data_IF_909890547501
#
_entry.id   IF_909890547501
#
_cell.length_a   1.000
_cell.length_b   1.000
_cell.length_c   1.000
_cell.angle_alpha   90.00
_cell.angle_beta   90.00
_cell.angle_gamma   90.00
#
_symmetry.space_group_name_H-M   'P 1'
#
loop_
_entity.id
_entity.type
_entity.pdbx_description
1 polymer ?
#
# COMPACT_ATOMS: atom_id res chain seq x y z
N UNK A 1 -89.68 56.99 7.70
CA UNK A 1 -88.30 57.63 7.13
C UNK A 1 -87.15 57.99 8.09
N UNK A 2 -87.71 58.11 9.19
CA UNK A 2 -86.11 58.72 10.25
C UNK A 2 -85.78 57.45 10.74
N UNK A 3 -85.99 56.71 11.15
CA UNK A 3 -85.81 55.06 11.85
C UNK A 3 -84.57 54.47 10.42
N UNK A 4 -85.14 53.83 9.49
CA UNK A 4 -84.51 53.43 8.22
C UNK A 4 -83.31 54.90 7.88
N UNK A 5 -83.44 56.17 7.95
CA UNK A 5 -82.13 56.82 7.43
C UNK A 5 -81.16 56.70 8.71
N UNK A 6 -81.37 57.09 10.27
CA UNK A 6 -80.23 56.48 11.33
C UNK A 6 -80.27 55.02 10.86
N UNK A 7 -80.40 54.04 10.52
CA UNK A 7 -79.71 53.06 10.34
C UNK A 7 -79.05 52.83 9.29
N UNK A 8 -79.42 53.16 8.43
CA UNK A 8 -78.39 53.37 6.68
C UNK A 8 -77.67 54.51 7.22
N UNK A 9 -77.51 55.73 8.01
CA UNK A 9 -76.05 56.18 8.71
C UNK A 9 -75.07 55.81 9.02
N UNK A 10 -75.94 54.62 10.11
CA UNK A 10 -75.00 53.83 10.99
C UNK A 10 -73.93 52.64 9.77
N UNK A 11 -75.36 52.57 9.62
CA UNK A 11 -74.13 50.89 8.30
C UNK A 11 -73.10 51.71 7.25
N UNK A 12 -73.79 52.68 6.81
CA UNK A 12 -72.12 53.87 6.09
C UNK A 12 -71.57 53.80 6.98
N UNK A 13 -71.52 54.28 8.37
CA UNK A 13 -70.31 54.50 8.93
C UNK A 13 -69.52 53.60 9.74
N UNK A 14 -70.13 52.33 9.80
CA UNK A 14 -69.39 51.11 9.90
C UNK A 14 -68.77 50.34 8.86
N UNK A 15 -69.10 50.79 7.22
CA UNK A 15 -68.88 50.23 6.05
C UNK A 15 -67.63 50.82 5.63
N UNK A 16 -67.45 52.57 6.26
CA UNK A 16 -66.06 53.17 6.42
C UNK A 16 -64.97 52.82 6.80
N UNK A 17 -65.54 52.30 8.29
CA UNK A 17 -64.76 52.03 9.10
C UNK A 17 -64.22 50.96 8.84
N UNK A 18 -64.79 49.46 7.82
CA UNK A 18 -63.92 49.08 7.80
C UNK A 18 -63.29 48.67 5.84
N UNK A 19 -63.47 49.48 5.73
CA UNK A 19 -62.78 50.30 4.79
C UNK A 19 -61.81 50.51 4.64
N UNK A 20 -61.51 51.50 5.83
CA UNK A 20 -60.18 51.96 6.45
C UNK A 20 -59.48 50.86 6.80
N UNK A 21 -59.74 49.91 7.70
CA UNK A 21 -59.74 48.98 8.40
C UNK A 21 -58.66 47.98 7.54
N UNK A 22 -59.15 47.54 6.23
CA UNK A 22 -59.18 46.58 5.00
C UNK A 22 -57.67 47.74 4.29
N UNK A 23 -57.94 48.81 4.26
CA UNK A 23 -56.76 49.47 3.44
C UNK A 23 -55.47 49.57 4.52
N UNK A 24 -55.37 49.64 5.40
CA UNK A 24 -54.10 49.37 6.67
C UNK A 24 -53.61 47.91 6.88
N UNK A 25 -54.54 47.29 6.64
CA UNK A 25 -54.13 45.42 6.43
C UNK A 25 -53.43 45.30 5.06
N UNK A 26 -53.63 45.96 4.35
CA UNK A 26 -53.56 45.68 2.92
C UNK A 26 -52.31 45.95 2.70
N UNK A 27 -52.12 47.78 3.06
CA UNK A 27 -50.65 47.99 3.35
C UNK A 27 -49.61 47.03 4.04
N UNK A 28 -50.20 47.05 5.19
CA UNK A 28 -48.85 45.65 5.92
C UNK A 28 -48.32 44.91 5.35
N UNK A 29 -49.78 44.20 4.89
CA UNK A 29 -49.53 42.80 4.01
C UNK A 29 -48.40 43.23 2.71
N UNK A 30 -48.74 44.50 2.00
CA UNK A 30 -47.98 44.72 1.22
C UNK A 30 -46.29 44.42 1.34
N UNK A 31 -46.04 45.69 2.84
CA UNK A 31 -44.84 46.23 2.90
C UNK A 31 -44.28 44.92 3.71
N UNK A 32 -44.80 43.52 4.17
CA UNK A 32 -43.93 42.59 4.81
C UNK A 32 -44.18 41.34 3.30
N UNK A 33 -44.64 41.43 2.15
CA UNK A 33 -43.95 40.75 1.16
C UNK A 33 -43.13 41.20 0.16
N UNK A 34 -42.49 42.74 0.42
CA UNK A 34 -41.70 43.63 -0.14
C UNK A 34 -40.59 42.66 0.31
N UNK A 35 -40.15 43.42 2.15
CA UNK A 35 -39.22 43.01 3.03
C UNK A 35 -38.77 40.85 3.05
N UNK A 36 -39.98 40.48 2.57
CA UNK A 36 -39.32 38.61 2.02
C UNK A 36 -39.09 38.71 0.95
N UNK A 37 -39.40 39.14 -0.19
CA UNK A 37 -38.64 39.49 -1.27
C UNK A 37 -37.20 39.89 -1.08
N UNK A 38 -36.80 40.97 -0.32
CA UNK A 38 -35.76 41.39 -0.29
C UNK A 38 -34.66 40.39 0.56
N UNK A 39 -35.36 39.94 1.12
CA UNK A 39 -34.74 38.71 2.00
C UNK A 39 -33.79 37.50 0.67
N UNK A 40 -35.18 37.50 0.59
CA UNK A 40 -35.48 35.91 -1.00
C UNK A 40 -34.14 36.47 -1.70
N UNK A 41 -33.81 37.47 -2.05
CA UNK A 41 -33.18 38.08 -3.30
C UNK A 41 -31.56 38.17 -2.76
N UNK A 42 -31.62 38.62 -1.00
CA UNK A 42 -30.12 38.54 -0.59
C UNK A 42 -29.97 36.95 -0.42
N UNK A 43 -30.24 36.05 0.12
CA UNK A 43 -29.90 34.75 0.10
C UNK A 43 -30.09 33.82 -1.19
N UNK A 44 -30.48 33.98 -2.41
CA UNK A 44 -30.65 34.04 -3.68
C UNK A 44 -28.91 34.62 -3.98
N UNK A 45 -28.31 35.58 -3.68
CA UNK A 45 -27.12 36.10 -4.01
C UNK A 45 -25.94 35.31 -3.61
N UNK A 46 -26.48 35.44 -2.34
CA UNK A 46 -25.72 34.69 -1.29
C UNK A 46 -25.44 33.25 -1.56
N UNK A 47 -26.20 32.22 -1.37
CA UNK A 47 -26.64 30.86 -2.56
C UNK A 47 -25.37 31.06 -3.80
N UNK A 48 -25.62 31.82 -5.12
CA UNK A 48 -25.10 32.14 -6.06
C UNK A 48 -23.57 32.17 -5.71
N UNK A 49 -23.12 32.95 -4.70
CA UNK A 49 -21.31 32.96 -4.36
C UNK A 49 -21.14 31.61 -3.93
N UNK A 50 -21.59 31.10 -3.08
CA UNK A 50 -21.32 30.07 -2.24
C UNK A 50 -21.04 28.76 -3.56
N UNK A 51 -22.10 28.77 -4.52
CA UNK A 51 -22.38 27.64 -5.44
C UNK A 51 -21.19 27.88 -6.29
N UNK A 52 -20.41 29.46 -6.58
CA UNK A 52 -19.25 29.50 -7.46
C UNK A 52 -18.02 28.77 -7.17
N UNK A 53 -18.19 29.25 -5.47
CA UNK A 53 -16.85 28.71 -4.43
C UNK A 53 -16.88 27.36 -4.50
N UNK A 54 -17.24 26.50 -4.00
CA UNK A 54 -18.20 24.91 -4.26
C UNK A 54 -17.62 24.77 -5.76
N UNK A 55 -17.76 25.33 -6.86
CA UNK A 55 -17.40 24.73 -8.02
C UNK A 55 -16.29 24.68 -8.28
N UNK A 56 -15.61 25.97 -7.86
CA UNK A 56 -13.80 26.28 -7.95
C UNK A 56 -13.04 25.16 -7.05
N UNK A 57 -13.77 25.03 -6.03
CA UNK A 57 -12.81 24.02 -4.95
C UNK A 57 -13.20 22.56 -5.86
N UNK A 58 -14.25 22.18 -6.15
CA UNK A 58 -14.19 20.71 -7.11
C UNK A 58 -13.38 20.13 -8.33
N UNK A 59 -13.22 21.75 -8.97
CA UNK A 59 -11.97 21.50 -10.16
C UNK A 59 -10.86 21.47 -9.70
N UNK A 60 -10.64 22.24 -8.82
CA UNK A 60 -9.26 21.91 -8.20
C UNK A 60 -8.88 21.13 -7.43
N UNK A 61 -9.85 20.11 -6.70
CA UNK A 61 -9.90 18.52 -6.11
C UNK A 61 -9.45 17.91 -7.14
N UNK A 62 -10.18 17.79 -8.58
CA UNK A 62 -10.08 16.98 -9.74
C UNK A 62 -8.60 17.33 -10.35
N UNK A 63 -8.40 17.79 -10.57
CA UNK A 63 -6.72 18.41 -11.47
C UNK A 63 -6.05 17.94 -10.26
N UNK A 64 -6.07 18.12 -8.58
CA UNK A 64 -5.13 17.34 -8.13
C UNK A 64 -5.18 15.63 -7.88
N UNK A 65 -6.25 15.06 -7.86
CA UNK A 65 -6.30 13.80 -7.84
C UNK A 65 -6.28 13.33 -8.81
N UNK A 66 -6.17 14.06 -10.10
CA UNK A 66 -5.93 13.77 -11.07
C UNK A 66 -3.88 13.53 -11.71
N UNK A 67 -3.30 14.64 -10.91
CA UNK A 67 -1.78 14.94 -10.77
C UNK A 67 -1.17 13.77 -10.04
N UNK A 68 -1.78 13.61 -8.49
CA UNK A 68 -1.86 12.10 -7.80
C UNK A 68 -1.46 11.42 -8.37
N UNK A 69 -2.85 10.37 -9.09
CA UNK A 69 -3.09 9.48 -9.87
C UNK A 69 -2.10 9.30 -10.75
N UNK A 70 -1.21 10.29 -11.70
CA UNK A 70 -0.06 10.22 -12.53
C UNK A 70 1.10 9.54 -12.26
N UNK A 71 1.03 10.73 -11.28
CA UNK A 71 2.49 10.19 -9.87
C UNK A 71 2.67 8.62 -9.59
N UNK A 72 2.12 8.52 -8.80
CA UNK A 72 1.34 7.10 -7.97
C UNK A 72 1.80 5.78 -9.42
N UNK A 73 1.00 6.16 -10.56
CA UNK A 73 1.24 5.87 -11.77
C UNK A 73 2.47 5.51 -12.37
N UNK A 74 3.28 6.56 -12.36
CA UNK A 74 4.62 6.54 -12.83
C UNK A 74 5.73 6.03 -12.05
N UNK A 75 5.36 5.90 -10.84
CA UNK A 75 6.35 5.70 -9.48
C UNK A 75 5.89 4.11 -9.88
N UNK A 76 5.18 3.30 -9.82
CA UNK A 76 4.31 1.90 -10.46
C UNK A 76 5.35 1.27 -11.49
N UNK A 77 5.23 2.12 -12.44
CA UNK A 77 5.78 1.55 -13.34
C UNK A 77 7.78 1.41 -13.15
N UNK A 78 8.27 2.43 -12.62
CA UNK A 78 9.43 2.38 -11.92
C UNK A 78 10.07 1.28 -11.26
N UNK A 79 8.99 0.68 -10.23
CA UNK A 79 9.31 -0.26 -9.26
C UNK A 79 8.87 -1.45 -9.92
N UNK A 80 8.52 -1.20 -11.07
CA UNK A 80 8.04 -2.52 -11.97
C UNK A 80 9.30 -3.22 -13.02
N UNK A 81 10.00 -1.71 -13.41
CA UNK A 81 11.32 -1.88 -14.31
C UNK A 81 12.34 -2.45 -13.06
N UNK A 82 12.14 -1.88 -12.12
CA UNK A 82 13.38 -2.35 -10.92
C UNK A 82 12.94 -3.68 -10.30
N UNK A 83 11.93 -4.34 -10.06
CA UNK A 83 11.76 -5.39 -10.03
C UNK A 83 12.04 -6.63 -11.36
N UNK A 84 11.84 -6.22 -12.57
CA UNK A 84 12.31 -6.81 -13.45
C UNK A 84 13.63 -6.94 -13.60
N UNK A 85 14.51 -5.45 -13.58
CA UNK A 85 15.95 -6.16 -13.80
C UNK A 85 16.60 -6.39 -12.84
N UNK A 86 15.93 -6.56 -11.31
CA UNK A 86 16.62 -7.18 -10.29
C UNK A 86 16.27 -8.83 -10.49
N UNK A 87 15.56 -9.03 -10.56
CA UNK A 87 14.87 -10.70 -11.33
C UNK A 87 15.52 -10.93 -12.16
N UNK A 88 16.19 -10.23 -13.41
CA UNK A 88 17.09 -10.65 -14.53
C UNK A 88 18.17 -10.66 -13.93
N UNK A 89 18.92 -9.60 -13.43
CA UNK A 89 20.34 -9.71 -12.71
C UNK A 89 20.28 -11.19 -12.02
N UNK A 90 19.28 -11.36 -10.68
CA UNK A 90 19.25 -13.00 -10.19
C UNK A 90 19.53 -14.04 -10.78
N UNK A 91 18.65 -14.45 -11.91
CA UNK A 91 18.52 -15.40 -12.78
C UNK A 91 19.94 -15.52 -13.48
N UNK A 92 20.65 -14.02 -13.74
CA UNK A 92 22.37 -14.19 -14.18
C UNK A 92 22.89 -14.38 -13.80
N UNK A 93 23.10 -14.47 -12.35
CA UNK A 93 23.90 -14.73 -11.13
C UNK A 93 24.20 -15.92 -10.94
N UNK A 94 25.13 -16.54 -10.41
CA UNK A 94 25.85 -17.58 -10.13
C UNK A 94 25.00 -17.91 -8.17
N UNK A 95 24.38 -19.03 -8.34
CA UNK A 95 24.31 -19.67 -7.29
C UNK A 95 22.74 -19.48 -6.81
N UNK A 96 22.24 -18.49 -7.63
CA UNK A 96 20.76 -18.82 -7.40
C UNK A 96 20.00 -19.43 -8.48
N UNK A 97 19.55 -20.38 -7.85
CA UNK A 97 19.42 -21.40 -8.05
C UNK A 97 18.13 -21.20 -9.74
N UNK A 98 18.50 -21.61 -10.84
CA UNK A 98 17.82 -21.42 -12.30
C UNK A 98 16.33 -21.54 -11.78
N UNK A 99 15.20 -20.38 -12.10
CA UNK A 99 13.60 -20.61 -11.78
C UNK A 99 13.55 -21.65 -12.43
N UNK A 100 13.82 -22.15 -13.62
CA UNK A 100 13.89 -23.25 -15.10
C UNK A 100 14.97 -24.04 -15.12
N UNK A 101 14.82 -25.22 -15.86
CA UNK A 101 15.83 -26.02 -16.27
C UNK A 101 16.42 -25.74 -17.42
N UNK A 102 17.61 -25.30 -17.10
CA UNK A 102 18.41 -25.57 -18.23
C UNK A 102 19.52 -25.67 -18.18
N UNK A 103 20.81 -26.29 -18.12
CA UNK A 103 21.06 -27.03 -18.99
C UNK A 103 23.03 -25.91 -19.12
N UNK A 104 23.71 -25.72 -18.20
CA UNK A 104 25.07 -25.17 -18.22
C UNK A 104 25.65 -25.59 -17.00
N UNK A 105 26.83 -26.55 -17.00
CA UNK A 105 27.93 -26.83 -15.80
C UNK A 105 29.11 -26.10 -16.40
N UNK A 106 29.30 -25.23 -14.83
CA UNK A 106 31.30 -25.09 -14.62
C UNK A 106 30.79 -23.33 -14.48
N UNK A 107 30.21 -22.95 -14.26
CA UNK A 107 30.38 -21.65 -13.81
C UNK A 107 30.08 -20.92 -12.63
N UNK A 108 30.93 -20.63 -11.83
CA UNK A 108 31.03 -19.95 -10.33
C UNK A 108 29.72 -20.20 -9.51
N UNK A 109 29.59 -21.15 -8.39
CA UNK A 109 27.96 -21.53 -8.63
C UNK A 109 27.48 -21.43 -7.39
N UNK A 110 28.10 -20.59 -6.05
CA UNK A 110 27.59 -20.23 -4.95
C UNK A 110 27.73 -18.89 -4.98
N UNK A 111 26.73 -18.25 -4.00
CA UNK A 111 26.45 -16.26 -3.81
C UNK A 111 27.89 -15.53 -3.18
N UNK A 112 28.58 -14.51 -3.14
CA UNK A 112 28.79 -13.91 -2.69
C UNK A 112 28.19 -12.40 -2.08
N UNK A 113 28.92 -11.98 -1.75
CA UNK A 113 27.92 -10.45 -1.10
C UNK A 113 26.95 -9.77 -1.67
N UNK A 114 27.83 -9.86 -3.12
CA UNK A 114 27.03 -8.64 -3.82
C UNK A 114 25.59 -9.63 -4.38
N UNK A 115 25.70 -10.92 -4.64
CA UNK A 115 24.20 -11.90 -4.75
C UNK A 115 23.31 -11.56 -3.80
N UNK A 116 23.70 -12.02 -2.50
CA UNK A 116 23.48 -11.93 -1.02
C UNK A 116 22.35 -10.46 -1.54
N UNK A 117 23.19 -9.36 -1.24
CA UNK A 117 22.40 -7.97 -1.29
C UNK A 117 21.57 -7.79 -2.10
N UNK A 118 21.75 -8.59 -3.47
CA UNK A 118 20.50 -8.12 -4.13
C UNK A 118 19.46 -9.03 -3.65
N UNK A 119 19.28 -10.57 -3.51
CA UNK A 119 18.03 -11.33 -2.94
C UNK A 119 17.56 -10.59 -1.70
N UNK A 120 18.26 -9.82 -0.35
CA UNK A 120 17.57 -9.23 0.27
C UNK A 120 16.99 -7.91 -0.46
N UNK A 121 17.15 -7.01 -1.13
CA UNK A 121 16.70 -6.58 -2.11
C UNK A 121 15.32 -6.78 -2.66
N UNK A 122 15.02 -7.91 -3.39
CA UNK A 122 14.48 -8.53 -3.80
C UNK A 122 13.09 -8.86 -2.68
N UNK A 123 13.41 -9.39 -1.71
CA UNK A 123 12.65 -9.62 -0.30
C UNK A 123 12.13 -8.66 0.16
N UNK A 124 12.36 -6.99 -0.11
CA UNK A 124 12.28 -5.65 0.00
C UNK A 124 11.11 -5.52 -0.58
N UNK A 125 11.18 -5.65 -1.89
CA UNK A 125 10.14 -5.62 -3.08
C UNK A 125 8.67 -6.50 -2.70
N UNK A 126 8.86 -7.68 -1.65
CA UNK A 126 7.56 -8.36 -1.18
C UNK A 126 7.89 -9.83 -2.07
N UNK A 127 9.33 -10.12 -2.62
CA UNK A 127 9.30 -11.69 -2.96
C UNK A 127 9.25 -12.73 -2.28
N UNK A 128 8.48 -13.52 -2.15
CA UNK A 128 7.97 -14.27 -1.51
C UNK A 128 9.08 -15.71 -1.56
N UNK A 129 10.05 -16.37 -2.53
CA UNK A 129 10.37 -16.98 -2.91
C UNK A 129 11.75 -16.80 -3.52
N UNK A 130 12.64 -17.18 -2.98
CA UNK A 130 14.16 -17.08 -3.38
C UNK A 130 15.17 -18.47 -3.02
N UNK A 131 15.51 -18.41 -3.78
CA UNK A 131 16.76 -20.04 -3.96
C UNK A 131 18.25 -19.26 -3.71
N UNK A 132 18.68 -20.35 -2.13
CA UNK A 132 20.66 -19.61 -2.07
C UNK A 132 21.16 -20.62 -1.94
N UNK A 133 22.31 -20.55 -2.67
CA UNK A 133 23.27 -21.51 -2.80
C UNK A 133 24.87 -21.04 -2.22
N UNK A 134 25.61 -21.79 -1.16
CA UNK A 134 26.54 -21.26 -0.12
C UNK A 134 27.62 -22.25 -0.56
N UNK A 135 28.99 -21.84 -0.56
CA UNK A 135 30.06 -22.88 -0.31
C UNK A 135 29.91 -23.50 1.46
N UNK A 136 30.27 -24.58 1.45
CA UNK A 136 30.10 -25.37 2.84
C UNK A 136 30.89 -24.63 3.53
N UNK A 137 32.16 -23.90 3.09
CA UNK A 137 33.51 -23.64 3.85
C UNK A 137 33.47 -21.53 4.51
N UNK A 138 32.34 -20.88 4.08
CA UNK A 138 31.75 -19.51 3.99
C UNK A 138 30.89 -19.17 4.94
N UNK A 139 31.18 -18.25 5.76
CA UNK A 139 30.32 -17.41 6.58
C UNK A 139 29.97 -16.21 5.65
N UNK A 140 28.70 -16.29 6.11
CA UNK A 140 28.17 -14.87 5.60
C UNK A 140 27.10 -14.07 6.63
N UNK A 141 27.45 -12.60 6.51
CA UNK A 141 26.09 -12.03 6.90
C UNK A 141 26.50 -10.39 6.54
N UNK A 142 24.81 -10.49 5.76
CA UNK A 142 24.43 -9.07 5.14
C UNK A 142 23.50 -8.39 5.49
N UNK A 143 23.09 -7.02 5.08
CA UNK A 143 22.36 -6.60 5.59
C UNK A 143 22.01 -5.64 4.24
N UNK A 144 20.71 -5.39 4.15
CA UNK A 144 19.47 -4.68 2.77
C UNK A 144 18.40 -4.05 2.90
N UNK A 145 18.15 -3.07 2.69
CA UNK A 145 16.32 -2.82 2.78
C UNK A 145 15.74 -3.11 3.57
N UNK A 146 16.92 -2.85 5.20
CA UNK A 146 16.05 -3.45 6.42
C UNK A 146 15.64 -5.10 6.91
N UNK A 147 16.00 -5.86 5.73
CA UNK A 147 16.34 -7.28 5.91
C UNK A 147 18.06 -7.46 6.02
N UNK A 148 18.08 -8.54 7.41
CA UNK A 148 19.47 -8.87 7.31
C UNK A 148 19.17 -10.82 7.50
N UNK A 149 20.47 -10.79 6.29
CA UNK A 149 21.11 -12.73 6.49
C UNK A 149 21.91 -13.02 7.29
N UNK A 150 22.28 -14.15 7.65
CA UNK A 150 23.48 -14.48 8.50
C UNK A 150 23.44 -15.93 8.18
N UNK A 151 24.35 -16.55 7.29
CA UNK A 151 24.56 -17.78 6.96
C UNK A 151 25.94 -18.43 7.53
N UNK A 152 25.53 -19.03 8.70
CA UNK A 152 27.26 -20.16 9.54
C UNK A 152 27.08 -21.33 8.72
N UNK A 153 28.36 -21.75 8.97
CA UNK A 153 28.74 -22.94 8.35
C UNK A 153 28.63 -24.36 9.65
N UNK A 154 28.53 -25.65 8.87
CA UNK A 154 28.69 -27.08 9.91
C UNK A 154 30.13 -27.59 10.36
N UNK A 155 30.93 -26.20 10.21
CA UNK A 155 32.36 -26.38 10.81
C UNK A 155 32.14 -27.10 12.12
N UNK A 156 31.37 -26.63 13.21
CA UNK A 156 31.73 -26.56 14.52
C UNK A 156 30.94 -27.62 15.29
N UNK A 157 29.90 -27.58 14.87
CA UNK A 157 28.59 -28.53 15.48
C UNK A 157 27.37 -29.28 14.02
N UNK A 158 28.57 -30.05 13.09
CA UNK A 158 27.82 -30.40 12.01
C UNK A 158 26.26 -30.31 11.85
N UNK A 159 26.43 -28.77 11.86
CA UNK A 159 24.75 -27.79 11.20
C UNK A 159 24.98 -26.26 10.26
N UNK A 160 24.99 -26.58 9.63
CA UNK A 160 24.50 -25.35 8.58
C UNK A 160 23.07 -24.42 9.49
N UNK A 161 23.70 -23.37 9.55
CA UNK A 161 22.44 -22.55 9.86
C UNK A 161 22.09 -20.94 9.29
N UNK A 162 20.98 -20.71 8.84
CA UNK A 162 20.46 -19.96 7.93
C UNK A 162 19.46 -18.88 8.62
N UNK A 163 20.16 -17.82 9.33
CA UNK A 163 18.99 -16.58 9.73
C UNK A 163 18.56 -15.77 8.95
N UNK A 164 17.43 -14.97 9.02
CA UNK A 164 16.42 -14.50 8.31
C UNK A 164 15.95 -13.39 8.94
N UNK A 165 15.95 -11.68 9.07
CA UNK A 165 15.08 -11.04 9.80
C UNK A 165 14.92 -10.16 9.16
N UNK A 166 13.74 -9.38 9.65
CA UNK A 166 13.29 -8.16 8.70
C UNK A 166 12.87 -6.74 10.00
N UNK A 167 13.56 -6.08 10.11
CA UNK A 167 13.74 -4.65 11.32
C UNK A 167 12.12 -4.30 11.36
N UNK A 168 11.31 -4.43 10.61
CA UNK A 168 9.76 -4.05 11.06
C UNK A 168 8.93 -5.17 11.20
N UNK A 169 8.86 -6.25 10.49
CA UNK A 169 7.51 -7.47 10.11
C UNK A 169 8.45 -8.77 11.26
N UNK A 170 9.06 -8.34 12.63
CA UNK A 170 9.88 -8.85 13.30
C UNK A 170 9.30 -10.39 13.21
N UNK A 171 9.72 -11.59 12.69
CA UNK A 171 9.49 -13.05 13.19
C UNK A 171 8.66 -13.42 12.08
N UNK A 172 8.90 -12.94 10.96
CA UNK A 172 8.08 -13.69 9.39
C UNK A 172 8.35 -14.97 8.85
N UNK A 173 8.10 -15.95 9.50
CA UNK A 173 8.23 -17.45 9.35
C UNK A 173 8.29 -17.77 8.03
N UNK A 174 9.06 -18.48 7.94
CA UNK A 174 9.67 -19.31 6.36
C UNK A 174 9.81 -20.84 6.81
N UNK A 175 10.12 -21.21 5.18
CA UNK A 175 10.15 -22.64 5.30
C UNK A 175 11.11 -22.69 4.36
N UNK A 176 12.34 -23.75 3.98
CA UNK A 176 13.13 -24.11 2.74
C UNK A 176 13.03 -25.44 2.71
N UNK A 177 13.75 -25.73 1.57
CA UNK A 177 13.66 -27.13 0.98
C UNK A 177 15.52 -26.84 1.17
N UNK A 178 16.03 -27.83 1.98
CA UNK A 178 17.63 -27.98 1.97
C UNK A 178 18.19 -28.93 1.01
N UNK A 179 19.59 -28.93 0.80
CA UNK A 179 20.28 -29.90 -0.05
C UNK A 179 21.89 -29.54 -0.11
N UNK A 180 22.40 -30.71 0.13
CA UNK A 180 24.39 -30.69 -0.21
C UNK A 180 23.98 -31.11 -1.37
N UNK A 181 25.04 -30.49 -1.96
CA UNK A 181 25.26 -30.36 -3.49
C UNK A 181 26.93 -30.40 -3.93
N UNK A 182 27.50 -31.40 -4.59
CA UNK A 182 28.34 -32.17 -4.61
C UNK A 182 29.23 -31.65 -5.99
N UNK A 183 30.51 -30.37 -6.19
CA UNK A 183 30.83 -29.49 -7.04
C UNK A 183 31.13 -30.25 -8.50
N UNK A 184 31.69 -31.76 -7.97
CA UNK A 184 32.62 -32.35 -9.60
C UNK A 184 31.36 -32.88 -10.26
N UNK A 185 30.02 -33.07 -9.70
CA UNK A 185 29.19 -34.40 -10.66
C UNK A 185 28.10 -33.42 -10.31
N UNK A 186 27.52 -32.60 -9.75
CA UNK A 186 25.87 -32.14 -8.91
C UNK A 186 25.22 -32.83 -8.27
N UNK A 187 25.82 -33.96 -7.98
CA UNK A 187 25.26 -35.38 -7.35
C UNK A 187 24.67 -34.56 -5.99
N UNK A 188 23.41 -34.53 -5.97
CA UNK A 188 22.47 -33.80 -4.64
C UNK A 188 22.26 -35.00 -4.19
N UNK A 189 21.96 -34.51 -2.27
CA UNK A 189 22.07 -35.28 -0.89
C UNK A 189 21.14 -34.58 0.00
N UNK A 190 21.06 -35.60 0.75
CA UNK A 190 20.58 -34.78 2.45
C UNK A 190 19.57 -33.92 2.22
N UNK A 191 18.07 -34.22 1.00
CA UNK A 191 17.35 -33.16 0.50
C UNK A 191 16.30 -33.10 2.08
N UNK A 192 16.11 -32.15 2.94
CA UNK A 192 15.13 -31.68 4.15
C UNK A 192 14.18 -30.58 3.71
N UNK A 193 12.95 -30.83 4.16
CA UNK A 193 11.89 -29.78 4.35
C UNK A 193 12.04 -29.06 5.50
N UNK A 194 12.47 -28.08 5.82
CA UNK A 194 12.83 -27.28 7.35
C UNK A 194 11.60 -26.19 7.34
N UNK A 195 11.18 -25.98 8.63
CA UNK A 195 10.22 -24.90 8.86
C UNK A 195 11.50 -24.04 9.95
N UNK A 196 11.05 -22.78 9.67
CA UNK A 196 11.74 -21.75 10.31
C UNK A 196 11.69 -21.44 12.03
N UNK A 197 12.74 -21.62 13.23
CA UNK A 197 12.15 -21.43 14.41
C UNK A 197 12.50 -19.85 14.57
N UNK A 198 12.40 -19.59 15.89
CA UNK A 198 12.32 -17.84 16.27
C UNK A 198 13.35 -18.23 16.85
N UNK A 199 14.52 -17.26 16.75
CA UNK A 199 15.82 -17.14 17.46
C UNK A 199 16.28 -15.70 17.72
N UNK A 200 15.86 -15.11 18.61
CA UNK A 200 16.01 -13.60 19.09
C UNK A 200 15.04 -12.56 18.09
N UNK A 201 15.19 -12.16 17.82
CA UNK A 201 14.52 -10.61 16.72
C UNK A 201 14.68 -11.76 15.23
N UNK A 202 14.92 -12.99 14.86
CA UNK A 202 14.65 -13.33 13.62
C UNK A 202 14.15 -14.92 13.39
N UNK A 203 14.34 -15.32 12.20
CA UNK A 203 13.95 -16.72 12.25
C UNK A 203 15.32 -17.76 11.12
N UNK A 204 15.54 -18.40 11.98
CA UNK A 204 16.49 -19.77 11.95
C UNK A 204 16.30 -20.99 11.06
N UNK A 205 16.68 -21.39 9.99
CA UNK A 205 16.70 -22.59 9.61
C UNK A 205 18.06 -23.46 10.39
N UNK A 206 17.87 -24.37 11.16
CA UNK A 206 19.29 -25.31 11.36
C UNK A 206 18.81 -26.92 10.27
N UNK A 207 19.98 -26.88 9.12
CA UNK A 207 20.07 -27.78 8.84
C UNK A 207 21.49 -28.54 8.90
N UNK A 208 21.01 -30.02 9.23
CA UNK A 208 22.21 -30.82 9.63
C UNK A 208 22.87 -31.53 8.59
N UNK A 209 24.04 -31.27 8.37
CA UNK A 209 25.47 -32.27 7.12
C UNK A 209 25.62 -33.38 7.19
N UNK A 210 24.95 -33.98 6.47
CA UNK A 210 25.04 -35.45 6.25
C UNK A 210 26.65 -35.56 5.51
N UNK A 211 26.82 -35.16 4.34
CA UNK A 211 28.25 -35.10 3.62
C UNK A 211 28.93 -34.17 3.50
N UNK A 212 29.78 -34.32 2.82
CA UNK A 212 30.94 -33.26 2.27
C UNK A 212 31.29 -33.21 1.38
N UNK A 213 29.93 -32.65 0.74
CA UNK A 213 29.88 -32.17 -0.51
C UNK A 213 30.22 -30.27 -0.51
N UNK A 214 30.63 -29.73 -1.42
CA UNK A 214 30.63 -28.29 -1.46
C UNK A 214 29.38 -27.21 -0.91
N UNK A 215 28.88 -27.52 -1.82
CA UNK A 215 27.38 -26.65 -1.26
C UNK A 215 26.58 -27.04 -0.59
N UNK A 216 25.77 -26.03 -0.08
CA UNK A 216 24.54 -26.24 0.58
C UNK A 216 23.38 -25.05 -0.61
N UNK A 217 22.08 -25.94 -0.37
CA UNK A 217 21.02 -24.74 -1.24
C UNK A 217 20.01 -24.99 -0.20
N UNK A 218 19.49 -23.88 -0.38
CA UNK A 218 17.90 -23.42 0.72
C UNK A 218 17.09 -22.90 -0.30
N UNK A 219 16.27 -23.13 -1.06
CA UNK A 219 15.16 -22.78 -1.71
C UNK A 219 14.12 -22.42 -0.32
N UNK A 220 14.16 -20.95 0.51
CA UNK A 220 13.02 -20.38 1.00
C UNK A 220 11.75 -19.69 0.11
N UNK A 221 10.76 -20.35 1.33
CA UNK A 221 9.36 -19.42 0.24
C UNK A 221 8.92 -19.04 2.07
N UNK A 222 8.58 -17.46 2.02
CA UNK A 222 8.37 -17.02 2.93
C UNK A 222 6.63 -17.29 3.23
N UNK A 223 6.36 -17.00 4.74
CA UNK A 223 4.74 -17.41 4.96
C UNK A 223 4.01 -16.65 5.07
#
# INVERSE_FOLDING_TARGET
MKRINSKLESDFLENKRIIEQLAEENELERENLENKMVELRRLNTKLKSELEEARKTIMLLKTNSESERREFKDEAKKMEKEIKMLRQKCGDMPGIGHFWPSEKKGVKDFMEKEELTTVLHLLSTGEKKVHLKFMRQYNWKVEEAGWTLQFKTATEDGHYYLWIGNKETRGLKFKASCQEICKIDGEEANQQELKSAKDGLRQCIKYKRLTFFDYVRFNLTFL
#
